data_IF_830060110522
#
_entry.id   IF_830060110522
#
_cell.length_a   1.000
_cell.length_b   1.000
_cell.length_c   1.000
_cell.angle_alpha   90.00
_cell.angle_beta   90.00
_cell.angle_gamma   90.00
#
_symmetry.space_group_name_H-M   'P 1'
#
loop_
_entity.id
_entity.type
_entity.pdbx_description
1 polymer ?
#
# COMPACT_ATOMS: atom_id res chain seq x y z
N UNK A 1 14.43 -5.99 11.41
CA UNK A 1 14.77 -4.78 10.48
C UNK A 1 14.44 -5.24 9.07
N UNK A 2 13.68 -4.69 8.14
CA UNK A 2 13.02 -4.85 6.57
C UNK A 2 13.75 -4.62 5.88
N UNK A 3 14.71 -4.94 5.29
CA UNK A 3 15.62 -4.53 3.84
C UNK A 3 14.68 -4.42 3.04
N UNK A 4 14.52 -2.55 2.94
CA UNK A 4 13.75 -1.85 1.40
C UNK A 4 14.85 -2.23 0.50
N UNK A 5 14.39 -2.44 -0.64
CA UNK A 5 14.83 -2.27 -2.06
C UNK A 5 15.08 -1.15 -2.23
N UNK A 6 16.69 -0.72 -3.03
CA UNK A 6 17.09 0.63 -3.45
C UNK A 6 16.33 1.47 -4.49
N UNK A 7 15.58 0.91 -4.71
CA UNK A 7 14.56 0.72 -5.94
C UNK A 7 13.30 1.58 -5.21
N UNK A 8 12.89 1.02 -4.22
CA UNK A 8 12.04 1.82 -3.52
C UNK A 8 12.11 3.00 -2.88
N UNK A 9 13.43 3.10 -1.99
CA UNK A 9 13.68 4.34 -1.66
C UNK A 9 13.86 5.70 -2.78
N UNK A 10 14.61 5.31 -4.08
CA UNK A 10 14.62 6.35 -5.10
C UNK A 10 13.45 6.24 -5.80
N UNK A 11 12.55 6.01 -5.56
CA UNK A 11 11.11 6.16 -6.32
C UNK A 11 10.07 6.44 -5.69
N UNK A 12 10.09 6.75 -4.40
CA UNK A 12 9.47 6.92 -3.12
C UNK A 12 10.10 8.65 -2.96
N UNK A 13 11.50 8.62 -2.90
CA UNK A 13 12.07 9.95 -2.93
C UNK A 13 11.83 10.85 -3.95
N UNK A 14 11.70 10.05 -5.35
CA UNK A 14 11.19 10.87 -6.29
C UNK A 14 9.62 11.08 -6.60
N UNK A 15 9.20 11.02 -5.67
CA UNK A 15 7.59 11.55 -5.24
C UNK A 15 6.80 10.37 -5.65
N UNK A 16 7.45 9.46 -6.31
CA UNK A 16 6.74 8.58 -7.24
C UNK A 16 5.69 7.20 -6.17
N UNK A 17 4.72 6.82 -6.35
CA UNK A 17 3.92 5.66 -5.42
C UNK A 17 4.59 4.30 -6.11
N UNK A 18 4.75 3.92 -4.94
CA UNK A 18 5.25 2.14 -5.05
C UNK A 18 3.98 1.47 -4.49
N UNK A 19 3.45 0.48 -4.58
CA UNK A 19 2.37 -0.53 -4.42
C UNK A 19 2.38 -1.49 -5.18
N UNK A 20 1.02 -2.02 -4.89
CA UNK A 20 0.53 -3.72 -5.69
C UNK A 20 -0.58 -3.43 -5.23
N UNK A 21 -1.51 -3.86 -6.14
CA UNK A 21 -3.01 -3.96 -7.14
C UNK A 21 -3.18 -5.63 -7.33
N UNK A 22 -4.20 -6.15 -6.78
CA UNK A 22 -4.46 -7.57 -7.25
C UNK A 22 -5.16 -8.56 -6.02
N UNK A 23 -5.37 -9.63 -6.44
CA UNK A 23 -5.86 -10.70 -5.75
C UNK A 23 -5.01 -11.26 -5.17
N UNK A 24 -5.22 -11.96 -3.63
CA UNK A 24 -4.41 -12.80 -2.96
C UNK A 24 -5.55 -13.51 -1.86
N UNK A 25 -4.93 -15.14 -1.95
CA UNK A 25 -5.81 -16.21 -1.08
C UNK A 25 -5.42 -15.57 0.35
N UNK A 26 -5.81 -15.51 1.12
CA UNK A 26 -5.94 -15.44 2.63
C UNK A 26 -7.01 -16.29 3.14
N UNK A 27 -6.23 -17.65 4.12
CA UNK A 27 -7.37 -18.29 4.75
C UNK A 27 -8.79 -19.30 3.92
N UNK A 28 -8.03 -19.49 2.18
CA UNK A 28 -8.75 -19.66 1.55
C UNK A 28 -9.71 -19.14 0.82
N UNK A 29 -9.62 -17.84 0.94
CA UNK A 29 -10.90 -16.64 0.41
C UNK A 29 -10.07 -15.92 -0.03
N UNK A 30 -10.90 -15.89 -1.75
CA UNK A 30 -9.90 -14.47 -2.72
C UNK A 30 -10.07 -13.17 -1.94
N UNK A 31 -8.98 -12.10 -1.66
CA UNK A 31 -9.25 -10.92 -1.15
C UNK A 31 -8.71 -10.30 -2.55
N UNK A 32 -9.48 -9.26 -3.05
CA UNK A 32 -8.72 -7.86 -3.90
C UNK A 32 -8.03 -7.02 -2.71
N UNK A 33 -7.05 -6.19 -3.31
CA UNK A 33 -6.34 -5.61 -2.33
C UNK A 33 -5.53 -4.67 -3.22
N UNK A 34 -5.51 -3.59 -2.54
CA UNK A 34 -4.68 -1.91 -3.15
C UNK A 34 -3.72 -1.84 -2.34
N UNK A 35 -2.57 -1.68 -2.22
CA UNK A 35 -1.59 -1.32 -1.08
C UNK A 35 -0.64 0.00 -1.99
N UNK A 36 -0.37 0.73 -1.49
CA UNK A 36 0.94 1.39 -1.56
C UNK A 36 1.41 2.67 -0.65
N UNK A 37 2.68 3.20 -0.99
CA UNK A 37 3.35 4.49 -0.02
C UNK A 37 3.64 5.05 -1.29
N UNK A 38 3.35 6.41 -0.57
CA UNK A 38 4.10 7.64 -1.51
C UNK A 38 4.60 8.73 -0.58
N UNK A 39 5.94 8.88 -0.95
CA UNK A 39 6.39 10.65 0.15
C UNK A 39 5.16 11.48 -0.50
N UNK A 40 4.83 12.39 0.59
CA UNK A 40 3.82 13.86 0.55
C UNK A 40 4.63 14.43 1.48
N UNK A 41 5.65 15.49 1.06
CA UNK A 41 6.07 16.30 1.85
C UNK A 41 7.14 16.10 2.57
N UNK A 42 7.13 16.06 3.75
CA UNK A 42 8.20 15.35 5.22
C UNK A 42 7.93 14.08 5.49
N UNK A 43 6.58 13.36 5.01
CA UNK A 43 6.28 12.16 5.58
C UNK A 43 6.00 11.34 4.56
N UNK A 44 6.00 9.72 4.79
CA UNK A 44 5.64 8.74 4.05
C UNK A 44 4.09 8.11 4.21
N UNK A 45 3.09 7.79 3.01
CA UNK A 45 1.76 8.30 3.83
C UNK A 45 1.74 6.52 2.81
N UNK A 46 1.74 6.14 4.15
CA UNK A 46 0.88 4.16 3.36
C UNK A 46 -0.73 4.24 3.75
N UNK A 47 -1.30 3.16 2.34
CA UNK A 47 -2.13 2.92 2.29
C UNK A 47 -2.58 1.55 2.30
N UNK A 48 -3.62 0.90 2.64
CA UNK A 48 -3.54 -0.48 2.44
C UNK A 48 -5.35 -0.53 2.44
N UNK A 49 -6.39 -1.78 1.00
CA UNK A 49 -7.45 -1.91 0.81
C UNK A 49 -7.34 -3.11 1.18
N UNK A 50 -8.29 -4.11 1.60
CA UNK A 50 -9.02 -5.19 1.21
C UNK A 50 -10.63 -5.56 1.51
N UNK A 51 -11.00 -6.50 0.10
CA UNK A 51 -12.11 -6.41 0.33
C UNK A 51 -12.11 -8.04 -0.39
N UNK A 52 -12.70 -9.17 0.25
CA UNK A 52 -13.27 -10.09 -0.07
C UNK A 52 -14.13 -10.45 -1.48
N UNK A 53 -13.45 -10.95 -2.52
CA UNK A 53 -14.21 -11.09 -3.96
C UNK A 53 -15.69 -10.79 -4.07
N UNK A 54 -15.83 -12.42 -3.29
CA UNK A 54 -17.42 -12.43 -3.19
C UNK A 54 -18.08 -11.12 -2.45
N UNK A 55 -17.38 -10.02 -1.74
CA UNK A 55 -18.44 -8.99 -1.14
C UNK A 55 -17.98 -7.53 -1.86
N UNK A 56 -17.36 -7.80 -2.92
CA UNK A 56 -16.78 -6.71 -3.28
C UNK A 56 -17.84 -5.68 -4.31
N UNK A 57 -19.61 -5.73 -4.16
CA UNK A 57 -19.93 -5.35 -4.29
C UNK A 57 -20.88 -4.19 -3.14
N UNK A 58 -20.06 -4.86 -1.84
CA UNK A 58 -20.73 -4.66 -0.20
C UNK A 58 -19.77 -3.01 -0.07
N UNK A 59 -19.61 -2.66 -0.62
CA UNK A 59 -18.46 -1.14 0.42
C UNK A 59 -18.21 -1.37 1.37
N UNK A 60 -19.16 -1.64 2.68
CA UNK A 60 -18.89 -2.17 4.31
C UNK A 60 -17.83 -3.20 4.05
N UNK A 61 -17.91 -3.65 2.91
CA UNK A 61 -16.94 -5.84 3.47
C UNK A 61 -15.25 -5.10 3.28
N UNK A 62 -15.31 -3.93 2.16
CA UNK A 62 -14.19 -3.20 2.40
C UNK A 62 -13.12 -2.57 3.83
N UNK A 63 -12.15 -3.61 4.00
CA UNK A 63 -11.27 -2.81 5.16
C UNK A 63 -10.44 -1.84 4.40
N UNK A 64 -10.43 -0.62 4.80
CA UNK A 64 -9.13 0.15 4.33
C UNK A 64 -8.64 1.21 5.67
N UNK A 65 -7.45 1.66 5.23
CA UNK A 65 -6.30 2.17 6.29
C UNK A 65 -5.61 3.41 5.73
N UNK A 66 -5.21 4.21 6.54
CA UNK A 66 -4.31 5.05 5.78
C UNK A 66 -3.34 5.33 7.34
N UNK A 67 -1.60 5.74 6.75
CA UNK A 67 -1.43 6.08 7.81
C UNK A 67 0.15 6.74 7.49
N UNK A 68 0.23 8.17 8.00
CA UNK A 68 1.31 9.08 7.81
C UNK A 68 2.42 8.63 9.18
N UNK A 69 3.82 8.52 8.10
CA UNK A 69 4.97 8.04 9.38
C UNK A 69 6.15 8.69 8.66
N UNK A 70 7.11 8.78 9.60
CA UNK A 70 8.44 9.88 9.31
C UNK A 70 9.57 8.98 8.60
N UNK A 71 9.19 7.52 8.37
CA UNK A 71 10.30 6.92 7.31
C UNK A 71 9.43 5.80 6.78
N UNK A 72 9.90 5.25 5.58
CA UNK A 72 10.18 4.50 4.56
C UNK A 72 9.68 3.04 5.11
N UNK A 73 10.58 3.00 6.22
CA UNK A 73 10.42 1.23 6.75
C UNK A 73 8.86 1.81 7.99
N UNK A 74 9.07 2.60 8.52
CA UNK A 74 7.97 2.37 9.48
C UNK A 74 6.65 2.04 8.54
N UNK A 75 6.58 2.77 7.50
CA UNK A 75 5.36 2.96 5.77
C UNK A 75 5.38 1.33 6.06
N UNK A 76 6.32 0.37 5.84
CA UNK A 76 6.28 -0.91 4.89
C UNK A 76 5.89 -1.72 6.52
N UNK A 77 6.50 -1.06 7.51
CA UNK A 77 6.15 -1.69 8.66
C UNK A 77 4.50 -2.15 8.90
N UNK A 78 3.45 -1.08 8.98
CA UNK A 78 2.69 -0.58 9.04
C UNK A 78 2.24 -1.39 7.90
N UNK A 79 1.95 -1.47 6.29
CA UNK A 79 1.85 -2.21 5.62
C UNK A 79 1.97 -3.52 5.71
N UNK A 80 2.97 -4.82 6.72
CA UNK A 80 3.01 -5.86 6.60
C UNK A 80 2.04 -6.03 7.65
N UNK A 81 2.37 -5.25 9.18
CA UNK A 81 1.60 -5.51 9.98
C UNK A 81 0.01 -5.64 9.94
N UNK A 82 -0.65 -5.03 9.28
CA UNK A 82 -2.14 -4.73 8.37
C UNK A 82 -2.85 -5.67 7.68
N UNK A 83 -1.79 -5.94 6.33
CA UNK A 83 -1.96 -7.07 5.20
C UNK A 83 -1.74 -8.45 5.41
N UNK A 84 -0.64 -8.91 6.75
CA UNK A 84 -0.23 -10.03 7.24
C UNK A 84 0.71 -10.08 5.89
N UNK A 85 0.78 -9.40 4.90
CA UNK A 85 1.73 -10.27 3.63
C UNK A 85 3.11 -9.50 3.20
N UNK A 86 3.85 -10.56 2.69
CA UNK A 86 5.35 -9.80 2.07
C UNK A 86 5.33 -8.26 0.82
N UNK A 87 6.07 -7.47 2.11
CA UNK A 87 5.93 -5.98 1.60
C UNK A 87 7.43 -5.64 1.04
N UNK A 88 8.09 -6.68 0.51
CA UNK A 88 9.40 -6.67 -0.18
C UNK A 88 8.96 -6.48 -1.83
N UNK A 89 7.59 -7.49 -2.44
CA UNK A 89 7.14 -6.97 -3.87
C UNK A 89 6.32 -5.88 -4.43
N UNK A 90 6.33 -4.70 -3.42
CA UNK A 90 5.59 -3.44 -3.75
C UNK A 90 6.67 -2.64 -5.18
N UNK A 91 5.98 -2.88 -6.13
CA UNK A 91 6.21 -2.29 -7.83
C UNK A 91 5.94 -0.65 -7.87
N UNK A 92 7.03 0.10 -8.66
CA UNK A 92 6.43 1.66 -8.93
C UNK A 92 5.27 1.50 -9.71
N UNK A 93 3.79 2.25 -9.21
CA UNK A 93 2.46 1.96 -9.69
C UNK A 93 2.43 3.21 -11.10
N UNK A 94 2.51 2.15 -11.85
CA UNK A 94 2.21 2.68 -13.22
C UNK A 94 0.58 3.32 -13.37
N UNK A 95 0.29 4.31 -13.55
CA UNK A 95 -1.01 4.85 -14.49
C UNK A 95 -1.90 5.03 -13.34
N UNK A 96 -3.19 4.85 -12.87
CA UNK A 96 -4.15 5.25 -12.00
C UNK A 96 -3.34 4.94 -10.14
N UNK A 97 -2.51 5.86 -10.01
CA UNK A 97 -1.95 6.35 -8.76
C UNK A 97 -3.17 6.19 -7.64
N UNK A 98 -3.22 5.17 -6.70
CA UNK A 98 -3.90 5.23 -5.65
C UNK A 98 -4.15 6.61 -4.88
N UNK A 99 -2.68 7.66 -4.67
CA UNK A 99 -3.28 8.58 -4.15
C UNK A 99 -3.34 9.83 -5.04
N UNK A 100 -3.77 10.82 -5.27
CA UNK A 100 -3.86 11.98 -5.75
C UNK A 100 -2.66 13.11 -5.46
N UNK A 101 -1.65 13.37 -6.23
CA UNK A 101 -1.37 14.85 -5.83
C UNK A 101 -1.65 15.82 -5.28
N UNK A 102 -1.58 16.10 -4.06
CA UNK A 102 -2.01 17.23 -3.09
C UNK A 102 -3.75 17.01 -2.43
N UNK A 103 -3.65 15.63 -2.86
CA UNK A 103 -5.00 15.63 -1.85
C UNK A 103 -4.66 13.43 -1.12
N UNK A 104 -3.61 13.45 -0.16
CA UNK A 104 -3.21 12.29 0.83
C UNK A 104 -4.31 12.20 1.75
N UNK A 105 -5.55 11.81 1.14
CA UNK A 105 -6.70 11.81 1.94
C UNK A 105 -7.04 12.97 2.88
#
# INVERSE_FOLDING_TARGET
MIETPRIMHAQTHSGKQVGKCGYVTKMGVSIYRRMAIQRSGGEFVAYSFEVPEAQMVLEEAATEAVKGVSTLEEALQFLRDISRCDVRDLDPLKGAQIFKAGNPL
#
